data_IF_017120634116
#
_entry.id   IF_017120634116
#
_cell.length_a   1.000
_cell.length_b   1.000
_cell.length_c   1.000
_cell.angle_alpha   90.00
_cell.angle_beta   90.00
_cell.angle_gamma   90.00
#
_symmetry.space_group_name_H-M   'P 1'
#
loop_
_entity.id
_entity.type
_entity.pdbx_description
1 polymer ?
#
# COMPACT_ATOMS: atom_id res chain seq x y z
N UNK A 1 -0.94 8.98 33.68
CA UNK A 1 -1.45 8.78 32.99
C UNK A 1 -2.68 8.14 32.76
N UNK A 2 -3.89 8.37 32.64
CA UNK A 2 -5.32 7.72 32.21
C UNK A 2 -5.37 7.30 31.33
N UNK A 3 -5.48 6.18 30.45
CA UNK A 3 -6.13 5.74 29.00
C UNK A 3 -7.15 5.66 29.19
N UNK A 4 -8.04 6.45 28.53
CA UNK A 4 -9.49 6.36 28.22
C UNK A 4 -9.10 5.00 27.10
N UNK A 5 -10.28 4.11 27.94
CA UNK A 5 -10.19 2.55 27.19
C UNK A 5 -10.62 2.52 25.61
N UNK A 6 -11.43 3.70 25.41
CA UNK A 6 -12.30 3.95 24.21
C UNK A 6 -10.99 4.56 23.22
N UNK A 7 -9.66 4.94 23.24
CA UNK A 7 -8.57 5.39 22.64
C UNK A 7 -7.38 4.31 22.54
N UNK A 8 -7.49 3.45 23.35
CA UNK A 8 -6.58 2.45 23.57
C UNK A 8 -7.18 1.23 22.37
N UNK A 9 -8.49 1.19 22.51
CA UNK A 9 -9.62 -0.24 21.55
C UNK A 9 -9.30 0.63 19.77
N UNK A 10 -9.49 1.99 19.81
CA UNK A 10 -9.19 2.58 18.51
C UNK A 10 -8.62 2.12 17.97
N UNK A 11 -6.81 2.74 18.53
CA UNK A 11 -5.22 2.31 18.50
C UNK A 11 -5.33 0.92 18.00
N UNK A 12 -5.64 0.70 18.47
CA UNK A 12 -5.66 -1.29 18.28
C UNK A 12 -6.05 -2.11 16.99
N UNK A 13 -7.69 -1.23 16.48
CA UNK A 13 -8.25 -1.17 15.37
C UNK A 13 -7.42 -0.98 14.62
N UNK A 14 -7.19 0.45 14.72
CA UNK A 14 -6.59 0.89 13.10
C UNK A 14 -5.23 0.56 12.92
N UNK A 15 -4.33 -0.21 14.29
CA UNK A 15 -3.19 -1.16 14.00
C UNK A 15 -3.36 -2.55 13.31
N UNK A 16 -4.61 -2.99 13.74
CA UNK A 16 -4.66 -4.24 12.91
C UNK A 16 -5.04 -3.83 11.51
N UNK A 17 -6.25 -2.96 11.15
CA UNK A 17 -6.36 -2.40 9.69
C UNK A 17 -5.14 -2.42 8.86
N UNK A 18 -4.12 -1.50 9.74
CA UNK A 18 -2.58 -1.75 8.56
C UNK A 18 -2.37 -2.56 7.93
N UNK A 19 -2.43 -3.43 9.25
CA UNK A 19 -1.85 -4.92 9.34
C UNK A 19 -2.33 -5.73 8.03
N UNK A 20 -3.50 -6.03 8.21
CA UNK A 20 -4.64 -6.34 7.07
C UNK A 20 -4.14 -5.59 6.18
N UNK A 21 -4.07 -4.41 5.56
CA UNK A 21 -3.79 -3.40 4.32
C UNK A 21 -2.57 -3.96 3.85
N UNK A 22 -1.54 -4.11 4.79
CA UNK A 22 -0.16 -4.67 4.47
C UNK A 22 0.19 -5.96 3.77
N UNK A 23 -0.92 -6.78 5.07
CA UNK A 23 -0.43 -8.18 4.55
C UNK A 23 -1.22 -8.61 2.94
N UNK A 24 -2.65 -7.68 2.38
CA UNK A 24 -3.12 -7.66 1.40
C UNK A 24 -2.43 -7.54 0.37
N UNK A 25 -1.76 -6.05 0.66
CA UNK A 25 -1.02 -5.76 -0.71
C UNK A 25 0.14 -5.63 -0.89
N UNK A 26 1.19 -6.41 0.11
CA UNK A 26 2.70 -6.63 -0.57
C UNK A 26 2.63 -7.89 -1.56
N UNK A 27 1.87 -8.91 -1.34
CA UNK A 27 2.29 -9.96 -2.49
C UNK A 27 1.94 -9.34 -3.59
N UNK A 28 0.66 -8.83 -3.58
CA UNK A 28 0.08 -7.97 -5.32
C UNK A 28 1.15 -7.05 -5.72
N UNK A 29 1.76 -6.68 -4.88
CA UNK A 29 2.64 -5.40 -4.56
C UNK A 29 3.97 -5.62 -5.38
N UNK A 30 4.26 -7.05 -4.96
CA UNK A 30 5.45 -8.05 -5.24
C UNK A 30 5.54 -8.28 -6.46
N UNK A 31 4.08 -8.64 -7.03
CA UNK A 31 3.73 -9.83 -8.07
C UNK A 31 3.93 -8.60 -9.32
N UNK A 32 3.32 -7.25 -9.16
CA UNK A 32 3.54 -6.54 -9.80
C UNK A 32 4.68 -5.45 -10.53
N UNK A 33 5.86 -5.26 -9.32
CA UNK A 33 7.08 -4.76 -9.19
C UNK A 33 7.95 -6.65 -10.13
N UNK A 34 7.68 -7.46 -9.82
CA UNK A 34 8.42 -8.47 -10.52
C UNK A 34 8.59 -9.21 -11.82
N UNK A 35 6.83 -8.93 -12.17
CA UNK A 35 6.41 -9.42 -12.97
C UNK A 35 5.86 -8.69 -13.95
N UNK A 36 4.50 -7.88 -13.43
CA UNK A 36 4.14 -7.06 -14.77
C UNK A 36 5.12 -5.95 -15.30
N UNK A 37 5.18 -5.05 -14.47
CA UNK A 37 6.24 -4.05 -14.46
C UNK A 37 7.22 -4.15 -15.97
N UNK A 38 8.48 -5.69 -15.58
CA UNK A 38 9.38 -5.96 -16.43
C UNK A 38 8.57 -6.65 -18.13
N UNK A 39 7.12 -7.06 -18.01
CA UNK A 39 6.90 -7.07 -18.81
C UNK A 39 6.38 -6.22 -19.84
N UNK A 40 5.80 -5.23 -18.69
CA UNK A 40 4.75 -4.53 -19.70
C UNK A 40 5.91 -3.08 -20.47
N UNK A 41 7.46 -2.61 -19.53
CA UNK A 41 8.10 -2.26 -20.11
C UNK A 41 8.66 -2.84 -21.22
N UNK A 42 8.83 -4.35 -21.40
CA UNK A 42 9.94 -5.05 -22.71
C UNK A 42 8.71 -4.94 -23.74
N UNK A 43 7.11 -5.23 -23.76
CA UNK A 43 6.22 -5.53 -24.76
C UNK A 43 5.56 -4.29 -25.39
N UNK A 44 4.97 -3.05 -24.22
CA UNK A 44 4.13 -2.02 -24.55
C UNK A 44 5.44 -0.37 -24.74
N UNK A 45 6.28 -0.69 -23.83
CA UNK A 45 7.74 0.83 -24.05
C UNK A 45 7.01 1.39 -23.88
N UNK A 46 6.59 2.96 -24.90
CA UNK A 46 6.49 4.28 -23.96
C UNK A 46 4.77 4.12 -23.41
N UNK A 47 3.84 2.76 -23.97
CA UNK A 47 2.67 2.78 -23.79
C UNK A 47 2.49 2.37 -22.07
N UNK A 48 3.64 1.89 -21.57
CA UNK A 48 3.52 1.00 -20.54
C UNK A 48 3.65 2.42 -18.92
N UNK A 49 4.02 3.07 -19.55
CA UNK A 49 4.47 4.42 -18.57
C UNK A 49 2.90 4.96 -18.16
N UNK A 50 2.26 4.97 -19.09
CA UNK A 50 0.31 5.44 -18.66
C UNK A 50 -0.02 4.34 -17.99
N UNK A 51 0.07 2.98 -18.55
CA UNK A 51 -0.63 1.64 -18.33
C UNK A 51 -0.39 1.51 -16.44
N UNK A 52 1.48 1.59 -16.71
CA UNK A 52 2.01 1.20 -15.19
C UNK A 52 1.69 2.06 -14.21
N UNK A 53 1.53 3.53 -14.64
CA UNK A 53 1.02 4.55 -13.67
C UNK A 53 -0.41 4.49 -13.53
N UNK A 54 -1.25 4.08 -13.80
CA UNK A 54 -2.65 3.65 -13.53
C UNK A 54 -2.88 2.48 -12.82
N UNK A 55 -1.78 1.43 -13.33
CA UNK A 55 -1.68 0.18 -12.39
C UNK A 55 -0.95 0.58 -10.91
N UNK A 56 -0.02 1.32 -10.67
CA UNK A 56 0.25 1.70 -9.74
C UNK A 56 -0.81 2.46 -8.55
N UNK A 57 -1.61 3.11 -9.04
CA UNK A 57 -2.24 4.03 -8.18
C UNK A 57 -2.78 3.43 -7.30
N UNK A 58 -3.86 2.24 -7.46
CA UNK A 58 -3.95 1.68 -6.17
C UNK A 58 -2.89 1.79 -4.67
N UNK A 59 -1.98 1.17 -5.36
CA UNK A 59 -0.65 1.21 -4.14
C UNK A 59 -0.38 2.37 -3.38
N UNK A 60 -0.46 3.73 -4.37
CA UNK A 60 -0.07 4.60 -3.65
C UNK A 60 -1.26 5.25 -2.96
N UNK A 61 -2.70 4.72 -3.28
CA UNK A 61 -3.66 5.03 -2.18
C UNK A 61 -3.33 4.39 -0.79
N UNK A 62 -3.11 2.96 -1.34
CA UNK A 62 -2.81 2.62 0.40
C UNK A 62 -1.92 2.94 0.85
N UNK A 63 -1.02 3.20 0.36
CA UNK A 63 0.49 4.02 1.04
C UNK A 63 0.16 5.57 1.56
N UNK A 64 -0.77 6.49 1.06
CA UNK A 64 -1.27 7.64 1.63
C UNK A 64 -1.49 7.14 2.74
N UNK A 65 -2.88 5.97 2.88
CA UNK A 65 -4.13 6.26 3.61
C UNK A 65 -3.24 5.70 4.83
N UNK A 66 -1.83 4.90 5.09
CA UNK A 66 -1.13 3.95 6.30
C UNK A 66 -0.50 5.31 6.40
N UNK A 67 -0.15 5.94 5.93
CA UNK A 67 1.07 6.89 6.11
C UNK A 67 -0.17 8.09 7.16
N UNK A 68 -1.14 8.23 7.09
CA UNK A 68 -2.38 9.50 7.16
C UNK A 68 -2.55 8.83 8.63
N UNK A 69 -2.59 7.61 8.59
CA UNK A 69 -3.35 6.59 10.14
C UNK A 69 -2.09 6.42 11.11
N UNK A 70 -0.69 6.49 10.50
CA UNK A 70 0.15 6.35 11.24
C UNK A 70 1.56 7.38 11.50
N UNK A 71 1.35 8.36 10.49
CA UNK A 71 2.42 9.43 10.65
C UNK A 71 3.65 8.83 10.10
N UNK A 72 3.88 7.32 9.66
CA UNK A 72 5.29 6.83 8.70
C UNK A 72 4.96 6.52 7.52
N UNK A 73 6.00 6.17 6.53
CA UNK A 73 6.01 6.14 5.14
C UNK A 73 6.07 4.74 5.17
N UNK A 74 5.08 3.55 4.77
CA UNK A 74 5.24 2.38 4.57
C UNK A 74 6.44 1.64 3.41
N UNK A 75 7.18 1.25 4.45
CA UNK A 75 8.15 0.44 3.41
C UNK A 75 7.92 -0.77 2.87
N UNK A 76 8.50 -0.74 1.76
CA UNK A 76 8.37 -2.12 1.13
C UNK A 76 8.78 -3.61 1.93
#
# INVERSE_FOLDING_TARGET
MYFDPVTVISSLLVGFLIFVLKLLVAPYRYIFTTFIDPIGRTYLGPLWQWAGLVLCMPFLVVDILIFLLTGTIPTI
#
